data_IF_506728701334
#
_entry.id   IF_506728701334
#
_cell.length_a   1.000
_cell.length_b   1.000
_cell.length_c   1.000
_cell.angle_alpha   90.00
_cell.angle_beta   90.00
_cell.angle_gamma   90.00
#
_symmetry.space_group_name_H-M   'P 1'
#
loop_
_entity.id
_entity.type
_entity.pdbx_description
1 polymer ?
#
# COMPACT_ATOMS: atom_id res chain seq x y z
N UNK A 1 -19.62 20.07 47.78
CA UNK A 1 -18.66 19.88 46.76
C UNK A 1 -17.73 19.18 47.48
N UNK A 2 -17.47 18.06 47.20
CA UNK A 2 -16.33 17.19 47.86
C UNK A 2 -14.76 17.70 47.38
N UNK A 3 -13.88 18.05 48.03
CA UNK A 3 -13.10 18.66 47.65
C UNK A 3 -11.85 17.26 47.61
N UNK A 4 -11.55 17.47 45.99
CA UNK A 4 -10.25 16.20 45.89
C UNK A 4 -9.50 15.76 47.08
N UNK A 5 -9.10 14.49 47.31
CA UNK A 5 -8.49 14.00 48.24
C UNK A 5 -6.51 14.45 47.85
N UNK A 6 -5.87 14.87 48.39
CA UNK A 6 -4.82 15.54 48.68
C UNK A 6 -3.53 14.71 48.48
N UNK A 7 -3.22 13.81 47.12
CA UNK A 7 -2.25 12.99 46.99
C UNK A 7 -1.09 13.30 47.71
N UNK A 8 -0.27 12.62 48.34
CA UNK A 8 1.07 12.35 49.09
C UNK A 8 2.10 12.66 47.59
N UNK A 9 3.21 13.16 47.69
CA UNK A 9 4.30 13.31 46.60
C UNK A 9 4.11 11.82 45.93
N UNK A 10 4.81 10.93 46.92
CA UNK A 10 5.28 9.78 45.66
C UNK A 10 4.03 8.88 45.50
N UNK A 11 2.42 9.30 45.74
CA UNK A 11 1.27 9.21 44.76
C UNK A 11 1.14 9.80 43.88
N UNK A 12 1.60 11.10 43.77
CA UNK A 12 1.47 11.71 42.47
C UNK A 12 2.76 11.33 41.03
N UNK A 13 3.94 11.16 41.90
CA UNK A 13 5.22 10.87 41.02
C UNK A 13 4.73 9.20 40.45
N UNK A 14 4.15 8.67 40.84
CA UNK A 14 3.20 7.40 40.38
C UNK A 14 2.16 7.51 39.24
N UNK A 15 1.28 8.27 39.57
CA UNK A 15 0.87 8.54 39.02
C UNK A 15 1.04 9.29 37.38
N UNK A 16 2.20 10.07 37.63
CA UNK A 16 2.52 10.94 36.11
C UNK A 16 3.51 9.66 35.46
N UNK A 17 4.28 8.72 36.58
CA UNK A 17 4.85 7.61 35.79
C UNK A 17 4.06 6.81 34.89
N UNK A 18 2.84 6.59 35.51
CA UNK A 18 1.66 5.93 34.75
C UNK A 18 1.35 6.58 33.93
N UNK A 19 0.55 7.97 34.15
CA UNK A 19 0.37 8.69 32.61
C UNK A 19 1.50 8.67 31.73
N UNK A 20 2.81 8.61 31.84
CA UNK A 20 3.68 8.85 31.17
C UNK A 20 4.02 7.75 30.21
N UNK A 21 3.99 6.19 30.56
CA UNK A 21 3.86 4.98 30.29
C UNK A 21 2.71 4.95 29.66
N UNK A 22 1.53 5.26 29.81
CA UNK A 22 0.36 4.96 28.97
C UNK A 22 0.19 5.87 27.82
N UNK A 23 0.54 6.98 27.83
CA UNK A 23 0.98 7.54 26.80
C UNK A 23 2.03 7.03 25.88
N UNK A 24 2.53 6.62 26.13
CA UNK A 24 3.99 6.22 25.27
C UNK A 24 3.42 4.69 24.46
N UNK A 25 2.78 3.69 25.44
CA UNK A 25 2.07 2.54 24.83
C UNK A 25 1.08 2.89 23.79
N UNK A 26 -0.22 3.88 23.90
CA UNK A 26 -0.83 4.89 22.93
C UNK A 26 -0.08 5.18 21.65
N UNK A 27 1.10 5.51 22.07
CA UNK A 27 1.65 6.19 20.99
C UNK A 27 2.49 5.50 19.76
N UNK A 28 2.62 4.49 20.64
CA UNK A 28 3.50 2.74 20.01
C UNK A 28 2.13 2.12 19.01
N UNK A 29 0.99 1.84 19.86
CA UNK A 29 -0.30 1.32 18.97
C UNK A 29 -0.39 2.73 17.92
N UNK A 30 -0.56 3.53 18.12
CA UNK A 30 -1.05 4.82 16.99
C UNK A 30 0.16 4.45 15.71
N UNK A 31 0.96 4.18 15.82
CA UNK A 31 2.52 4.11 15.13
C UNK A 31 2.09 2.58 14.43
N UNK A 32 1.89 1.37 14.99
CA UNK A 32 1.52 -0.08 14.70
C UNK A 32 -0.03 0.32 13.67
N UNK A 33 -0.96 1.06 14.39
CA UNK A 33 -1.74 0.77 12.95
C UNK A 33 -1.77 1.71 11.51
N UNK A 34 -0.50 2.99 12.01
CA UNK A 34 -0.06 3.95 11.24
C UNK A 34 0.77 3.05 9.98
N UNK A 35 1.47 2.07 10.22
CA UNK A 35 2.04 1.07 9.57
C UNK A 35 1.57 -0.27 9.05
N UNK A 36 -0.10 -0.09 9.11
CA UNK A 36 -1.10 -1.21 8.90
C UNK A 36 -0.63 -2.58 9.20
N UNK A 37 0.17 -2.78 10.34
CA UNK A 37 0.71 -3.68 11.54
C UNK A 37 -0.37 -4.15 12.26
N UNK A 38 -1.11 -3.24 12.76
CA UNK A 38 -2.61 -3.49 13.51
C UNK A 38 -3.91 -3.17 12.81
N UNK A 39 -4.88 -4.08 12.46
CA UNK A 39 -5.96 -3.47 12.06
C UNK A 39 -7.21 -3.01 13.49
N UNK A 40 -8.01 -2.35 12.95
CA UNK A 40 -8.70 -1.49 14.06
C UNK A 40 -9.83 -2.48 14.58
N UNK A 41 -9.42 -4.07 14.01
CA UNK A 41 -10.60 -4.60 14.67
C UNK A 41 -9.13 -5.39 16.05
N UNK A 42 -8.12 -5.41 15.88
CA UNK A 42 -7.26 -6.14 16.98
C UNK A 42 -6.84 -4.99 18.01
N UNK A 43 -7.24 -3.78 17.71
CA UNK A 43 -6.92 -2.66 18.52
C UNK A 43 -8.01 -2.74 19.64
N UNK A 44 -9.43 -2.60 18.83
CA UNK A 44 -10.67 -3.15 19.75
C UNK A 44 -10.48 -3.62 20.43
N UNK A 45 -10.01 -5.09 20.11
CA UNK A 45 -10.20 -6.57 21.28
C UNK A 45 -8.95 -6.21 22.11
N UNK A 46 -7.81 -5.67 21.55
CA UNK A 46 -6.76 -5.22 22.83
C UNK A 46 -7.76 -4.42 24.10
N UNK A 47 -8.36 -3.60 23.68
CA UNK A 47 -8.88 -3.20 24.58
C UNK A 47 -9.44 -3.59 25.69
N UNK A 48 -9.72 -4.60 25.43
CA UNK A 48 -10.29 -5.89 26.66
C UNK A 48 -9.38 -5.82 27.32
N UNK A 49 -8.13 -6.18 27.15
CA UNK A 49 -7.11 -6.47 28.23
C UNK A 49 -5.82 -5.53 28.32
N UNK A 50 -6.12 -4.63 27.47
CA UNK A 50 -5.13 -3.31 27.76
C UNK A 50 -5.95 -1.81 28.25
N UNK A 51 -5.29 -1.76 29.66
CA UNK A 51 -6.17 -0.29 30.00
C UNK A 51 -5.82 0.96 29.20
N UNK A 52 -4.51 0.97 28.71
CA UNK A 52 -4.37 2.44 28.16
C UNK A 52 -4.97 2.10 26.65
N UNK A 53 -5.38 1.13 25.85
CA UNK A 53 -5.74 1.33 24.79
C UNK A 53 -7.27 1.20 25.19
N UNK A 54 -8.15 1.01 26.07
CA UNK A 54 -8.98 0.67 26.73
C UNK A 54 -9.60 2.31 26.85
N UNK A 55 -9.09 2.80 27.01
CA UNK A 55 -8.88 4.27 27.70
C UNK A 55 -9.04 5.49 26.24
N UNK A 56 -8.08 4.65 25.30
CA UNK A 56 -7.50 5.45 23.96
C UNK A 56 -9.19 5.87 23.39
N UNK A 57 -9.28 7.44 22.89
CA UNK A 57 -10.26 8.03 22.35
C UNK A 57 -10.45 6.91 20.81
N UNK A 58 -11.89 7.00 20.59
CA UNK A 58 -12.16 6.31 18.94
C UNK A 58 -11.45 7.39 18.17
N UNK A 59 -11.63 8.51 18.27
CA UNK A 59 -10.97 9.55 17.22
C UNK A 59 -9.94 9.75 17.22
N UNK A 60 -8.99 9.65 18.32
CA UNK A 60 -7.19 8.99 18.03
C UNK A 60 -7.38 7.86 17.32
N UNK A 61 -7.89 6.69 17.51
CA UNK A 61 -7.63 5.46 16.69
C UNK A 61 -7.65 5.71 15.38
N UNK A 62 -8.60 6.27 14.80
CA UNK A 62 -9.29 6.60 13.36
C UNK A 62 -8.33 7.69 12.82
N UNK A 63 -7.86 8.66 13.37
CA UNK A 63 -6.64 9.49 13.46
C UNK A 63 -5.34 9.15 13.13
N UNK A 64 -4.91 7.92 13.39
CA UNK A 64 -3.91 6.86 13.43
C UNK A 64 -4.02 6.24 12.07
N UNK A 65 -4.76 6.09 11.49
CA UNK A 65 -5.22 5.63 10.08
C UNK A 65 -4.55 5.82 9.23
N UNK A 66 -3.58 5.27 8.03
CA UNK A 66 -3.28 6.29 6.89
C UNK A 66 -5.03 6.94 6.14
N UNK A 67 -4.10 7.59 5.56
CA UNK A 67 -5.60 8.12 4.95
C UNK A 67 -7.03 9.08 6.14
N UNK A 68 -6.59 8.88 6.96
CA UNK A 68 -7.64 9.51 7.71
C UNK A 68 -7.19 10.72 8.87
N UNK A 69 -7.50 11.82 8.10
CA UNK A 69 -7.23 13.25 8.96
C UNK A 69 -8.37 13.24 9.69
N UNK A 70 -8.07 14.13 10.61
CA UNK A 70 -9.18 15.18 11.70
C UNK A 70 -10.75 15.10 11.26
N UNK A 71 -10.84 15.51 9.74
CA UNK A 71 -12.11 15.72 9.29
C UNK A 71 -13.13 14.49 8.76
N UNK A 72 -11.77 13.59 8.22
CA UNK A 72 -12.22 12.16 8.04
C UNK A 72 -12.76 11.26 9.27
N UNK A 73 -11.73 11.81 9.86
CA UNK A 73 -12.66 10.65 11.05
C UNK A 73 -13.70 11.10 11.95
N UNK A 74 -13.74 12.87 11.81
CA UNK A 74 -15.12 13.22 12.54
C UNK A 74 -16.30 12.75 11.60
N UNK A 75 -16.07 12.80 10.14
CA UNK A 75 -17.64 12.38 9.55
C UNK A 75 -17.87 10.91 9.58
N UNK A 76 -16.78 10.11 9.80
CA UNK A 76 -17.16 8.36 10.05
C UNK A 76 -17.59 8.73 11.37
N UNK A 77 -16.97 9.09 12.84
CA UNK A 77 -17.63 9.18 14.13
C UNK A 77 -19.60 9.40 13.82
N UNK A 78 -19.02 10.53 13.23
CA UNK A 78 -21.21 11.10 12.85
C UNK A 78 -21.84 10.07 12.02
N UNK A 79 -21.38 9.58 11.45
CA UNK A 79 -22.03 8.70 10.39
C UNK A 79 -22.47 7.52 11.17
N UNK A 80 -21.56 6.58 11.99
CA UNK A 80 -21.60 5.57 12.79
C UNK A 80 -22.24 6.23 14.07
N UNK A 81 -22.84 7.01 14.16
CA UNK A 81 -23.33 7.81 15.77
C UNK A 81 -22.04 7.40 16.86
N UNK A 82 -21.24 7.98 16.63
CA UNK A 82 -19.87 7.36 17.82
C UNK A 82 -19.81 8.52 18.09
N UNK A 83 -19.99 9.26 19.45
CA UNK A 83 -19.79 10.53 20.22
C UNK A 83 -18.30 10.65 19.89
N UNK A 84 -17.43 12.19 19.57
CA UNK A 84 -16.14 12.37 18.89
C UNK A 84 -15.34 12.08 20.55
N UNK A 85 -16.01 11.94 21.97
CA UNK A 85 -15.20 11.98 22.99
C UNK A 85 -15.25 10.33 23.54
N UNK A 86 -16.09 9.67 22.82
CA UNK A 86 -15.84 8.28 22.81
C UNK A 86 -14.97 7.10 22.90
N UNK A 87 -14.65 6.58 24.18
CA UNK A 87 -13.34 5.49 24.12
C UNK A 87 -13.90 4.36 23.85
N UNK A 88 -12.63 3.88 23.28
CA UNK A 88 -12.52 2.32 22.60
C UNK A 88 -13.74 1.49 23.56
N UNK A 89 -13.28 1.48 25.22
CA UNK A 89 -14.28 0.72 26.11
C UNK A 89 -15.47 0.74 26.34
N UNK A 90 -15.74 2.15 25.79
CA UNK A 90 -17.02 2.40 25.82
C UNK A 90 -17.98 2.31 24.39
N UNK A 91 -17.52 1.59 23.03
CA UNK A 91 -18.47 1.55 22.00
C UNK A 91 -19.26 0.01 22.56
N UNK A 92 -20.80 0.49 22.39
CA UNK A 92 -21.81 -0.37 22.31
C UNK A 92 -21.21 -1.47 21.28
N UNK A 93 -21.99 -2.51 21.44
CA UNK A 93 -22.12 -3.52 20.33
C UNK A 93 -22.25 -3.47 18.92
N UNK A 94 -23.24 -2.62 18.73
CA UNK A 94 -23.32 -2.18 17.14
C UNK A 94 -22.19 -1.29 16.74
N UNK A 95 -21.93 -0.12 17.46
CA UNK A 95 -20.75 1.06 17.12
C UNK A 95 -19.57 -0.08 17.22
N UNK A 96 -18.91 -0.93 18.00
CA UNK A 96 -18.07 -1.50 17.44
C UNK A 96 -18.12 -2.91 16.27
N UNK A 97 -18.87 -3.56 15.64
CA UNK A 97 -19.28 -4.19 15.03
C UNK A 97 -19.32 -2.85 13.44
N UNK A 98 -19.96 -2.10 13.56
CA UNK A 98 -20.51 -1.07 12.31
C UNK A 98 -19.02 -0.12 12.15
N UNK A 99 -17.66 -0.18 13.34
CA UNK A 99 -16.43 0.76 12.90
C UNK A 99 -15.17 -0.67 12.85
N UNK A 100 -15.34 -1.89 13.25
CA UNK A 100 -14.96 -2.85 12.46
C UNK A 100 -14.85 -2.91 10.89
N UNK A 101 -16.13 -2.99 10.51
CA UNK A 101 -16.48 -3.18 9.39
C UNK A 101 -16.35 -1.55 8.12
N UNK A 102 -16.02 -0.59 8.92
CA UNK A 102 -15.97 0.49 8.60
C UNK A 102 -14.40 0.15 7.71
N UNK A 103 -13.62 -0.31 8.58
CA UNK A 103 -12.22 -0.50 8.55
C UNK A 103 -11.59 -1.83 8.29
N UNK A 104 -12.73 -3.09 8.63
CA UNK A 104 -12.42 -3.91 7.77
C UNK A 104 -12.47 -4.12 6.36
N UNK A 105 -11.01 -4.48 5.55
CA UNK A 105 -10.89 -4.96 4.10
C UNK A 105 -12.02 -6.17 4.35
N UNK A 106 -12.88 -5.85 3.74
CA UNK A 106 -14.05 -6.91 3.98
C UNK A 106 -13.69 -8.10 3.33
N UNK A 107 -13.46 -9.17 3.66
CA UNK A 107 -13.00 -10.20 3.75
C UNK A 107 -14.30 -11.05 2.90
N UNK A 108 -15.59 -10.73 3.21
CA UNK A 108 -16.65 -10.92 2.84
C UNK A 108 -17.80 -10.23 1.09
N UNK A 109 -16.88 -8.73 0.88
CA UNK A 109 -16.93 -8.47 -0.10
C UNK A 109 -15.53 -8.67 -0.64
N UNK A 110 -14.68 -10.07 -0.76
CA UNK A 110 -13.57 -9.63 -2.21
C UNK A 110 -14.32 -8.75 -3.08
N UNK A 111 -13.30 -8.10 -3.30
CA UNK A 111 -13.34 -7.21 -3.84
C UNK A 111 -13.48 -8.11 -5.27
N UNK A 112 -15.31 -7.50 -6.25
CA UNK A 112 -14.92 -8.01 -7.18
C UNK A 112 -13.93 -8.23 -8.37
N UNK A 113 -12.91 -7.36 -7.98
CA UNK A 113 -11.82 -7.37 -8.97
C UNK A 113 -10.05 -7.74 -8.44
N UNK A 114 -9.95 -8.50 -9.14
CA UNK A 114 -8.23 -9.03 -8.31
C UNK A 114 -7.23 -7.64 -8.85
N UNK A 115 -6.47 -7.76 -7.66
CA UNK A 115 -4.85 -7.47 -8.07
C UNK A 115 -3.55 -8.08 -8.64
N UNK A 116 -3.80 -7.80 -9.54
CA UNK A 116 -2.65 -8.17 -10.19
C UNK A 116 -0.94 -7.33 -10.21
N UNK A 117 0.14 -8.62 -10.21
CA UNK A 117 1.21 -7.33 -10.14
C UNK A 117 2.43 -7.60 -11.95
N UNK A 118 2.88 -6.65 -12.09
CA UNK A 118 3.29 -7.09 -13.58
C UNK A 118 4.55 -6.54 -12.84
N UNK A 119 5.88 -7.29 -12.73
CA UNK A 119 7.00 -6.93 -12.69
C UNK A 119 8.13 -7.87 -13.74
N UNK A 120 9.60 -8.09 -13.75
CA UNK A 120 10.23 -8.42 -14.23
C UNK A 120 11.36 -7.09 -15.00
N UNK A 121 12.60 -7.63 -15.52
CA UNK A 121 13.52 -7.36 -15.86
C UNK A 121 13.46 -5.43 -16.34
N UNK A 122 14.32 -4.75 -16.72
CA UNK A 122 14.16 -3.01 -17.04
C UNK A 122 14.58 -3.65 -18.74
N UNK A 123 12.99 -2.85 -19.54
CA UNK A 123 13.19 -3.13 -21.02
C UNK A 123 12.44 -4.58 -21.26
N UNK A 124 12.12 -5.08 -20.47
CA UNK A 124 11.38 -6.35 -21.40
C UNK A 124 9.98 -5.81 -21.72
N UNK A 125 9.29 -4.46 -21.61
CA UNK A 125 8.35 -4.68 -22.17
C UNK A 125 7.14 -4.09 -21.27
N UNK A 126 7.23 -4.24 -19.84
CA UNK A 126 6.15 -3.67 -19.00
C UNK A 126 5.20 -2.77 -19.13
N UNK A 127 5.76 -1.68 -19.56
CA UNK A 127 4.87 -0.33 -19.98
C UNK A 127 4.06 -0.34 -21.17
N UNK A 128 4.91 -0.95 -22.60
CA UNK A 128 3.20 -1.35 -23.18
C UNK A 128 2.78 -2.11 -22.95
N UNK A 129 2.27 -3.45 -22.33
CA UNK A 129 1.64 -4.56 -21.48
C UNK A 129 0.76 -3.34 -21.45
N UNK A 130 1.42 -2.67 -20.00
CA UNK A 130 0.31 -1.88 -18.91
C UNK A 130 -0.77 -0.63 -19.77
N UNK A 131 0.08 -0.25 -21.41
CA UNK A 131 -0.65 0.31 -22.39
C UNK A 131 -1.63 -0.32 -22.67
N UNK A 132 -1.26 -1.25 -22.68
CA UNK A 132 -2.48 -1.93 -24.12
C UNK A 132 -3.52 -2.16 -23.25
N UNK A 133 -3.21 -3.12 -21.84
CA UNK A 133 -3.90 -3.38 -20.67
C UNK A 133 -5.51 -2.04 -20.36
N UNK A 134 -4.83 -0.82 -20.37
CA UNK A 134 -5.44 -0.12 -19.72
C UNK A 134 -6.81 0.52 -20.83
N UNK A 135 -7.08 -0.09 -21.83
CA UNK A 135 -7.63 -0.01 -22.87
C UNK A 135 -8.98 -1.29 -22.74
N UNK A 136 -9.00 -2.00 -21.65
CA UNK A 136 -9.88 -2.99 -21.26
C UNK A 136 -10.39 -2.34 -20.11
N UNK A 137 -11.92 -2.13 -20.32
CA UNK A 137 -13.16 -1.18 -19.67
C UNK A 137 -12.58 -2.32 -17.95
N UNK A 138 -12.59 -3.18 -17.89
CA UNK A 138 -12.28 -4.57 -16.66
C UNK A 138 -11.12 -4.10 -15.86
N UNK A 139 -10.06 -3.30 -16.64
CA UNK A 139 -8.83 -3.29 -15.83
C UNK A 139 -8.83 -1.95 -15.42
N UNK A 140 -8.01 -1.83 -14.27
CA UNK A 140 -7.59 -0.16 -13.88
C UNK A 140 -6.08 -0.70 -13.57
N UNK A 141 -5.47 0.58 -14.51
CA UNK A 141 -3.54 0.40 -14.22
C UNK A 141 -3.14 1.75 -13.11
N UNK A 142 -2.50 0.97 -11.76
CA UNK A 142 -2.02 1.97 -10.80
C UNK A 142 -0.97 3.03 -12.08
N UNK A 143 -1.28 4.52 -11.41
CA UNK A 143 -0.59 5.47 -11.50
C UNK A 143 0.81 5.73 -10.24
N UNK A 144 2.07 5.51 -10.57
CA UNK A 144 2.59 5.33 -9.12
C UNK A 144 3.50 6.84 -8.81
N UNK A 145 3.34 7.38 -7.67
CA UNK A 145 4.29 8.13 -7.24
C UNK A 145 5.91 7.89 -7.50
N UNK A 146 6.51 9.04 -7.64
CA UNK A 146 8.02 9.04 -7.69
C UNK A 146 8.25 10.52 -7.71
N UNK A 147 9.76 10.35 -7.29
CA UNK A 147 10.49 11.48 -6.93
C UNK A 147 11.17 12.21 -8.12
N UNK A 148 11.47 11.07 -9.63
CA UNK A 148 12.25 11.41 -10.60
C UNK A 148 11.71 12.27 -10.85
N UNK A 149 12.18 13.51 -11.97
CA UNK A 149 11.51 14.41 -12.59
C UNK A 149 11.06 13.85 -13.89
N UNK A 150 9.78 14.32 -14.21
CA UNK A 150 9.15 13.97 -15.86
C UNK A 150 10.06 14.21 -16.94
N UNK A 151 9.60 13.28 -17.42
CA UNK A 151 10.65 13.52 -19.28
C UNK A 151 9.70 14.61 -19.61
N UNK A 152 10.00 14.40 -20.89
CA UNK A 152 9.35 15.91 -22.36
C UNK A 152 7.69 15.53 -22.42
N UNK A 153 7.38 14.03 -22.65
CA UNK A 153 6.38 13.60 -23.29
C UNK A 153 5.60 13.05 -21.83
N UNK A 154 5.60 13.29 -20.41
CA UNK A 154 5.55 12.75 -19.44
C UNK A 154 4.10 13.55 -18.97
N UNK A 155 3.11 13.51 -18.61
CA UNK A 155 2.60 13.62 -17.87
C UNK A 155 1.82 13.28 -16.45
N UNK A 156 1.57 14.41 -15.48
CA UNK A 156 1.41 14.45 -13.94
C UNK A 156 -0.04 13.95 -14.02
N UNK A 157 0.06 12.88 -12.92
CA UNK A 157 -1.18 12.10 -12.72
C UNK A 157 -1.53 10.96 -13.83
N UNK A 158 -0.74 11.40 -14.73
CA UNK A 158 -1.34 10.26 -15.79
C UNK A 158 -0.26 8.80 -16.26
N UNK A 159 0.84 9.64 -16.08
CA UNK A 159 2.39 8.76 -16.31
C UNK A 159 2.66 8.88 -15.01
N UNK A 160 2.68 9.09 -14.24
CA UNK A 160 3.23 9.11 -12.79
C UNK A 160 2.65 10.42 -12.07
N UNK A 161 2.41 10.48 -10.56
CA UNK A 161 2.12 11.28 -9.69
C UNK A 161 3.81 11.81 -9.21
N UNK A 162 3.95 13.15 -9.63
CA UNK A 162 5.91 13.31 -9.58
C UNK A 162 5.87 14.33 -8.27
N UNK A 163 6.46 14.11 -7.24
CA UNK A 163 6.76 14.45 -6.12
C UNK A 163 7.86 14.93 -5.67
N UNK A 164 8.14 16.16 -4.46
CA UNK A 164 9.79 16.32 -4.24
C UNK A 164 9.88 14.91 -2.96
N UNK A 165 10.83 15.04 -2.81
CA UNK A 165 11.89 14.04 -1.91
C UNK A 165 10.80 14.10 -0.59
N UNK A 166 10.78 15.89 -0.02
CA UNK A 166 10.01 15.80 1.32
C UNK A 166 8.06 15.24 1.53
N UNK A 167 7.50 15.60 -0.12
CA UNK A 167 6.49 15.06 -0.23
C UNK A 167 6.33 13.62 -0.12
N UNK A 168 7.27 12.94 -0.82
CA UNK A 168 7.44 11.49 -0.67
C UNK A 168 7.84 10.91 0.68
N UNK A 169 8.53 11.43 1.52
CA UNK A 169 8.95 11.46 2.65
C UNK A 169 7.79 11.63 3.69
N UNK A 170 6.70 12.89 3.51
CA UNK A 170 5.19 12.43 4.44
C UNK A 170 4.25 11.84 3.77
N UNK A 171 4.35 11.19 2.40
CA UNK A 171 3.92 10.11 2.02
C UNK A 171 3.96 8.76 2.58
N UNK A 172 5.02 8.59 2.69
CA UNK A 172 5.80 7.21 3.30
C UNK A 172 5.28 7.46 4.79
N UNK A 173 5.32 8.09 5.44
CA UNK A 173 5.17 8.54 6.88
C UNK A 173 3.61 8.12 7.27
N UNK A 174 2.74 8.50 6.47
CA UNK A 174 1.40 8.58 6.51
C UNK A 174 1.20 7.55 6.06
N UNK A 175 1.63 6.81 5.54
CA UNK A 175 0.97 5.37 5.47
C UNK A 175 0.47 5.28 3.72
N UNK A 176 1.12 6.46 2.99
CA UNK A 176 0.02 6.48 1.56
C UNK A 176 0.30 5.76 0.84
N UNK A 177 1.32 5.15 0.62
CA UNK A 177 1.44 3.94 -0.20
C UNK A 177 1.26 2.50 0.08
N UNK A 178 1.29 1.44 -0.98
CA UNK A 178 0.60 -0.07 -0.99
C UNK A 178 2.17 -0.37 -0.79
N UNK A 179 2.85 0.02 -1.26
CA UNK A 179 4.28 -0.18 -1.62
C UNK A 179 5.00 0.81 -2.19
N UNK A 180 6.83 0.64 -1.72
CA UNK A 180 7.81 1.89 -2.18
C UNK A 180 8.79 1.19 -2.39
N UNK A 181 9.76 1.54 -3.49
CA UNK A 181 10.84 1.03 -3.74
C UNK A 181 11.78 2.46 -4.05
N UNK A 182 13.60 2.19 -4.05
CA UNK A 182 14.35 3.28 -4.56
C UNK A 182 14.94 2.28 -5.49
N UNK A 183 14.93 2.98 -6.47
CA UNK A 183 15.14 2.54 -7.75
C UNK A 183 15.86 3.48 -8.49
N UNK A 184 17.35 3.23 -9.26
CA UNK A 184 18.17 4.19 -9.91
C UNK A 184 17.93 5.74 -9.65
N UNK A 185 18.43 5.91 -8.12
CA UNK A 185 18.57 7.24 -7.61
C UNK A 185 16.98 7.86 -7.41
N UNK A 186 15.73 7.68 -7.71
CA UNK A 186 14.86 7.90 -7.69
C UNK A 186 14.29 7.28 -6.52
N UNK A 187 12.83 7.43 -6.51
CA UNK A 187 12.06 7.00 -5.49
C UNK A 187 10.35 6.26 -6.10
N UNK A 188 10.23 5.63 -6.02
CA UNK A 188 8.53 4.81 -6.66
C UNK A 188 8.18 4.73 -5.88
N UNK A 189 6.61 4.58 -5.58
CA UNK A 189 5.68 3.82 -4.75
C UNK A 189 4.22 4.27 -5.83
N UNK A 190 3.39 3.16 -4.86
CA UNK A 190 2.22 2.64 -5.43
C UNK A 190 0.97 3.83 -4.65
N UNK A 191 0.39 4.47 -4.69
CA UNK A 191 -0.61 5.00 -3.64
C UNK A 191 -1.70 3.63 -3.78
N UNK A 192 -2.10 3.82 -1.98
CA UNK A 192 -2.87 2.91 -1.74
C UNK A 192 -4.27 3.03 -1.99
N UNK A 193 -4.87 4.49 -1.96
CA UNK A 193 -6.49 4.38 -1.59
C UNK A 193 -6.93 4.33 -3.53
N UNK A 194 -5.88 5.02 -4.36
CA UNK A 194 -6.91 4.99 -5.65
C UNK A 194 -7.02 3.21 -5.74
N UNK A 195 -5.98 2.26 -5.52
CA UNK A 195 -6.09 0.85 -5.95
C UNK A 195 -7.06 -0.19 -5.15
N UNK A 196 -7.37 0.47 -4.20
CA UNK A 196 -8.46 0.24 -3.02
C UNK A 196 -10.07 0.16 -3.47
N UNK A 197 -10.45 1.23 -4.24
CA UNK A 197 -11.18 2.34 -4.78
C UNK A 197 -11.73 1.52 -6.23
N UNK A 198 -10.84 1.06 -6.77
CA UNK A 198 -10.95 -0.16 -7.97
C UNK A 198 -11.05 -1.10 -7.58
N UNK A 199 -10.53 -1.51 -7.11
CA UNK A 199 -10.91 -2.51 -6.54
C UNK A 199 -11.86 -3.16 -5.91
N UNK A 200 -12.76 -1.99 -5.60
CA UNK A 200 -14.01 -2.16 -4.91
C UNK A 200 -15.31 -1.75 -5.44
N UNK A 201 -14.69 -1.36 -6.99
CA UNK A 201 -15.49 -1.08 -8.02
C UNK A 201 -15.95 -1.81 -8.90
N UNK A 202 -14.74 -3.58 -8.07
CA UNK A 202 -15.17 -4.44 -9.00
C UNK A 202 -13.90 -4.72 -10.46
N UNK A 203 -13.29 -3.38 -10.41
CA UNK A 203 -12.12 -3.89 -11.59
C UNK A 203 -10.75 -4.60 -11.10
N UNK A 204 -10.61 -5.27 -12.73
CA UNK A 204 -9.01 -5.73 -12.07
C UNK A 204 -8.21 -4.82 -11.96
N UNK A 205 -7.15 -4.68 -10.95
CA UNK A 205 -6.01 -3.47 -10.82
C UNK A 205 -4.78 -4.13 -11.14
N UNK A 206 -4.26 -3.81 -12.07
CA UNK A 206 -2.61 -3.92 -12.32
C UNK A 206 -2.02 -2.90 -12.24
N UNK A 207 -0.67 -3.20 -11.18
CA UNK A 207 0.54 -2.87 -10.35
C UNK A 207 1.87 -2.93 -11.69
N UNK A 208 2.46 -1.56 -12.13
CA UNK A 208 3.52 -2.05 -13.13
C UNK A 208 4.70 -1.62 -11.62
N UNK A 209 5.49 -2.94 -11.32
CA UNK A 209 5.79 -2.18 -9.98
C UNK A 209 7.32 -3.03 -10.32
N UNK A 210 8.34 -2.94 -9.61
CA UNK A 210 9.64 -3.63 -9.05
C UNK A 210 9.63 -4.80 -8.75
N UNK A 211 10.72 -5.81 -8.71
CA UNK A 211 10.41 -6.57 -7.85
C UNK A 211 10.48 -6.56 -6.30
N UNK A 212 11.17 -5.26 -5.57
CA UNK A 212 11.16 -5.18 -4.27
C UNK A 212 9.79 -4.47 -3.95
N UNK A 213 9.18 -3.77 -5.02
CA UNK A 213 7.77 -3.86 -4.76
C UNK A 213 6.66 -4.87 -4.91
N UNK A 214 6.92 -5.86 -6.18
CA UNK A 214 6.08 -7.30 -5.61
C UNK A 214 6.42 -7.73 -4.38
N UNK A 215 7.89 -7.73 -3.93
CA UNK A 215 7.67 -8.52 -2.55
C UNK A 215 6.97 -7.86 -1.63
N UNK A 216 6.90 -6.38 -1.18
CA UNK A 216 6.13 -5.69 -0.64
C UNK A 216 4.60 -6.22 -0.64
N UNK A 217 3.77 -5.93 -1.81
CA UNK A 217 2.80 -6.07 -2.17
C UNK A 217 2.05 -7.81 -1.91
N UNK A 218 3.00 -8.82 -1.99
CA UNK A 218 2.74 -10.21 -1.59
C UNK A 218 2.80 -10.11 -0.30
N UNK A 219 3.60 -9.81 0.84
CA UNK A 219 3.68 -9.89 1.92
C UNK A 219 2.27 -9.11 2.16
N UNK A 220 1.73 -7.59 1.67
CA UNK A 220 0.63 -6.98 2.68
C UNK A 220 -0.57 -7.67 2.03
N UNK A 221 -0.36 -8.34 0.86
CA UNK A 221 -2.08 -8.51 0.40
C UNK A 221 -1.16 -10.01 -0.27
N UNK A 222 -1.38 -10.85 0.21
CA UNK A 222 -1.23 -12.49 0.03
C UNK A 222 -1.79 -12.71 -1.07
N UNK A 223 -2.91 -12.77 -1.20
CA UNK A 223 -3.85 -13.11 -2.43
C UNK A 223 -3.44 -12.14 -3.86
N UNK A 224 -2.56 -11.47 -3.74
CA UNK A 224 -2.36 -10.57 -4.73
C UNK A 224 -1.64 -12.29 -6.11
N UNK A 225 -1.94 -11.66 -7.57
CA UNK A 225 -1.05 -12.69 -8.13
C UNK A 225 0.01 -11.73 -8.55
N UNK A 226 1.07 -12.38 -8.60
CA UNK A 226 2.25 -12.10 -9.20
C UNK A 226 2.92 -12.82 -10.32
N UNK A 227 2.61 -11.99 -11.31
CA UNK A 227 3.46 -12.11 -12.86
C UNK A 227 4.56 -11.34 -13.11
N UNK A 228 5.86 -11.85 -13.16
CA UNK A 228 6.70 -11.99 -13.93
C UNK A 228 7.03 -12.20 -15.47
N UNK A 229 7.70 -11.30 -15.72
CA UNK A 229 7.25 -10.42 -17.62
C UNK A 229 9.11 -11.13 -18.00
N UNK A 230 8.98 -11.98 -18.63
CA UNK A 230 10.60 -12.47 -19.66
C UNK A 230 10.48 -12.07 -20.96
N UNK A 231 11.91 -11.61 -21.16
CA UNK A 231 12.46 -11.24 -22.63
C UNK A 231 11.85 -12.83 -23.66
N UNK A 232 11.70 -12.81 -24.74
CA UNK A 232 11.91 -14.17 -25.58
C UNK A 232 13.37 -15.05 -25.63
N UNK A 233 14.09 -13.88 -25.67
CA UNK A 233 15.46 -14.13 -25.17
C UNK A 233 16.23 -13.40 -24.76
N UNK A 234 17.51 -13.65 -23.83
CA UNK A 234 18.52 -12.90 -23.51
C UNK A 234 18.97 -11.87 -24.52
N UNK A 235 19.15 -12.11 -25.46
CA UNK A 235 19.80 -11.33 -26.47
C UNK A 235 18.62 -10.64 -26.72
N UNK A 236 17.74 -10.50 -27.16
CA UNK A 236 16.61 -9.50 -27.59
C UNK A 236 16.28 -8.50 -26.21
N UNK A 237 16.45 -8.79 -24.93
CA UNK A 237 16.33 -8.07 -23.86
C UNK A 237 17.94 -6.94 -23.55
N UNK A 238 18.66 -8.01 -24.07
CA UNK A 238 20.55 -6.68 -24.32
C UNK A 238 20.50 -6.06 -25.43
N UNK A 239 19.70 -6.62 -26.43
CA UNK A 239 19.60 -5.65 -28.00
C UNK A 239 18.37 -4.49 -27.40
N UNK A 240 17.43 -4.35 -27.06
CA UNK A 240 16.38 -3.30 -26.43
C UNK A 240 16.82 -2.51 -25.27
N UNK A 241 18.17 -3.06 -24.56
CA UNK A 241 18.54 -2.50 -23.12
C UNK A 241 19.91 -1.54 -24.45
N UNK A 242 20.45 -1.89 -25.45
CA UNK A 242 21.28 -1.31 -25.84
C UNK A 242 20.88 -0.10 -27.10
N UNK A 243 20.12 -0.59 -27.11
CA UNK A 243 19.12 0.29 -28.48
C UNK A 243 18.79 1.94 -27.88
N UNK A 244 18.71 2.08 -26.56
CA UNK A 244 19.20 3.60 -26.02
C UNK A 244 20.43 4.62 -26.20
N UNK A 245 20.45 4.91 -26.92
CA UNK A 245 21.58 5.43 -28.22
C UNK A 245 22.43 6.74 -26.68
N UNK A 246 22.00 6.91 -25.83
CA UNK A 246 22.18 7.60 -24.98
C UNK A 246 23.30 7.42 -23.72
N UNK A 247 23.31 6.26 -23.26
CA UNK A 247 23.82 5.57 -22.62
C UNK A 247 25.36 4.98 -22.51
N UNK A 248 25.99 5.92 -21.52
CA UNK A 248 27.45 5.39 -21.49
C UNK A 248 28.02 3.54 -21.48
N UNK A 249 29.01 2.66 -21.96
CA UNK A 249 29.13 1.79 -21.89
C UNK A 249 29.33 1.32 -20.34
N UNK A 250 29.66 1.96 -19.43
CA UNK A 250 29.50 1.79 -17.91
C UNK A 250 28.05 1.25 -17.38
N UNK A 251 26.62 2.35 -18.06
CA UNK A 251 25.47 2.32 -17.40
C UNK A 251 25.08 1.00 -18.27
N UNK A 252 25.28 0.66 -19.56
CA UNK A 252 24.83 -0.77 -20.38
C UNK A 252 25.11 -1.60 -19.20
N UNK A 253 26.56 -2.04 -19.04
CA UNK A 253 27.16 -3.20 -18.37
C UNK A 253 26.66 -3.19 -17.23
N UNK A 254 25.89 -1.87 -16.13
CA UNK A 254 25.97 -2.24 -14.68
C UNK A 254 23.87 -2.15 -14.95
N UNK A 255 22.95 -2.00 -16.37
CA UNK A 255 21.87 -2.78 -16.56
C UNK A 255 21.64 -3.93 -17.06
N UNK A 256 22.60 -4.55 -17.28
CA UNK A 256 22.65 -5.64 -18.22
C UNK A 256 23.05 -6.70 -16.79
N UNK A 257 23.99 -6.32 -15.76
CA UNK A 257 24.03 -6.82 -14.48
C UNK A 257 22.93 -6.78 -13.69
N UNK A 258 22.05 -5.73 -13.53
CA UNK A 258 20.96 -5.70 -12.83
C UNK A 258 19.74 -6.80 -13.67
N UNK A 259 19.99 -6.50 -14.97
CA UNK A 259 18.82 -7.36 -15.24
C UNK A 259 18.86 -8.83 -15.49
N UNK A 260 20.06 -9.50 -15.63
CA UNK A 260 20.92 -10.67 -14.88
C UNK A 260 20.37 -11.14 -13.74
N UNK A 261 20.25 -10.03 -12.60
CA UNK A 261 19.77 -9.99 -10.93
C UNK A 261 18.25 -10.09 -11.13
N UNK A 262 17.94 -9.42 -11.96
CA UNK A 262 15.99 -9.61 -11.89
C UNK A 262 15.89 -10.28 -12.27
N UNK A 263 16.11 -11.40 -13.29
CA UNK A 263 16.10 -12.39 -14.05
C UNK A 263 15.66 -13.81 -12.85
N UNK A 264 16.64 -13.77 -12.37
CA UNK A 264 17.03 -14.57 -11.35
C UNK A 264 15.87 -14.84 -10.03
N UNK A 265 15.11 -13.85 -9.82
CA UNK A 265 13.91 -13.63 -9.27
C UNK A 265 12.64 -14.44 -9.82
N UNK A 266 12.58 -14.83 -11.31
CA UNK A 266 11.39 -14.94 -11.55
C UNK A 266 11.00 -16.45 -10.60
N UNK A 267 11.37 -17.08 -10.12
CA UNK A 267 10.55 -18.23 -8.94
C UNK A 267 9.88 -17.86 -7.57
N UNK A 268 10.12 -16.61 -8.06
CA UNK A 268 9.56 -16.02 -6.37
C UNK A 268 8.10 -15.12 -6.57
N UNK A 269 7.92 -15.51 -7.74
CA UNK A 269 6.22 -15.07 -8.91
C UNK A 269 5.45 -16.48 -8.83
N UNK A 270 4.40 -16.18 -8.96
CA UNK A 270 3.21 -17.09 -8.93
C UNK A 270 3.07 -17.69 -10.57
N UNK A 271 3.39 -16.44 -11.34
CA UNK A 271 3.37 -16.74 -12.96
C UNK A 271 4.17 -16.09 -13.60
N UNK A 272 4.79 -16.65 -14.48
CA UNK A 272 6.08 -16.43 -15.59
C UNK A 272 5.42 -16.35 -16.88
N UNK A 273 5.71 -15.13 -17.55
CA UNK A 273 4.79 -14.63 -19.10
C UNK A 273 6.34 -14.75 -19.77
N UNK A 274 6.29 -14.81 -21.04
CA UNK A 274 7.03 -14.55 -22.04
C UNK A 274 6.45 -13.46 -23.03
N UNK A 275 7.00 -12.64 -23.36
CA UNK A 275 6.98 -11.06 -24.01
C UNK A 275 7.49 -11.65 -25.30
N UNK A 276 6.73 -12.09 -26.13
CA UNK A 276 6.86 -12.83 -27.31
C UNK A 276 5.86 -11.40 -28.19
N UNK A 277 4.33 -11.64 -28.06
CA UNK A 277 3.25 -11.00 -28.51
C UNK A 277 3.23 -10.37 -27.10
N UNK A 278 2.08 -8.53 -26.96
CA UNK A 278 1.74 -7.68 -26.25
C UNK A 278 0.50 -8.43 -26.46
N UNK A 279 -0.34 -8.72 -26.97
CA UNK A 279 -1.66 -9.37 -27.06
C UNK A 279 -1.33 -10.52 -26.48
N UNK A 280 -0.60 -11.58 -26.39
CA UNK A 280 -0.78 -12.66 -25.70
C UNK A 280 -0.28 -12.73 -24.28
N UNK A 281 0.36 -11.69 -23.73
CA UNK A 281 0.44 -11.54 -22.57
C UNK A 281 -0.78 -10.65 -22.22
N UNK A 282 -1.34 -9.70 -22.42
CA UNK A 282 -2.54 -9.59 -21.77
C UNK A 282 -3.75 -9.96 -21.79
N UNK A 283 -3.96 -10.75 -22.77
CA UNK A 283 -4.63 -11.97 -22.63
C UNK A 283 -4.62 -13.26 -21.81
N UNK A 284 -3.32 -13.05 -21.25
CA UNK A 284 -3.05 -14.34 -20.34
C UNK A 284 -3.38 -13.19 -19.05
N UNK A 285 -2.88 -11.71 -18.94
CA UNK A 285 -2.87 -11.26 -17.52
C UNK A 285 -4.68 -11.55 -17.54
N UNK A 286 -5.43 -11.06 -18.50
CA UNK A 286 -7.04 -10.84 -18.28
C UNK A 286 -6.89 -12.40 -17.88
N UNK A 287 -6.93 -13.77 -18.18
CA UNK A 287 -7.43 -15.11 -17.61
C UNK A 287 -6.89 -14.99 -16.10
N UNK A 288 -5.71 -14.86 -16.16
CA UNK A 288 -5.38 -14.91 -14.76
C UNK A 288 -5.84 -13.97 -13.63
N UNK A 289 -6.17 -12.95 -13.76
CA UNK A 289 -7.61 -12.04 -13.08
C UNK A 289 -8.60 -12.64 -12.83
N UNK A 290 -9.26 -13.29 -13.71
CA UNK A 290 -10.84 -13.92 -13.99
C UNK A 290 -10.43 -15.42 -13.74
N UNK A 291 -9.79 -16.12 -13.25
CA UNK A 291 -9.82 -17.48 -12.44
C UNK A 291 -9.49 -17.26 -10.80
N UNK A 292 -9.36 -16.24 -10.15
CA UNK A 292 -9.90 -15.95 -9.06
C UNK A 292 -11.26 -15.56 -8.51
N UNK A 293 -12.12 -15.67 -9.58
CA UNK A 293 -13.41 -15.41 -9.31
C UNK A 293 -14.32 -15.74 -9.51
N UNK A 294 -13.60 -17.70 -9.49
CA UNK A 294 -14.73 -18.63 -9.84
C UNK A 294 -14.44 -19.46 -8.22
#
# INVERSE_FOLDING_TARGET
MRKPPILTEEARAAALSKARESRAHRAKIKAEVRAGELSVEQVIDRANSDEAVSKMRVSELLESISGVGKVRAVSILDRLGISRTRRIMGLGHHQRTALIKEFAIPRDKMHDGTLVVLSGPGGVGKSTVSKEIRAHNDFWVSVSATTRKPRHTENHGVDYIYMSDEEFDRAINNGYFLEWAAFAGARYGTPRQPVLDALALGKDVLLEIDIDGAKQVKKNWPDAILVFLEPPSWEELVSRLEGRATDSPERRAQRLTLAQEEMAQSPFFDHILVNDEVEHVVASLIRLAHSQRS
#
